data_IF_136294631736
#
_entry.id   IF_136294631736
#
_cell.length_a   1.000
_cell.length_b   1.000
_cell.length_c   1.000
_cell.angle_alpha   90.00
_cell.angle_beta   90.00
_cell.angle_gamma   90.00
#
_symmetry.space_group_name_H-M   'P 1'
#
loop_
_entity.id
_entity.type
_entity.pdbx_description
1 polymer ?
#
# COMPACT_ATOMS: atom_id res chain seq x y z
N UNK A 1 8.33 -15.52 -26.52
CA UNK A 1 9.41 -14.67 -25.15
C UNK A 1 8.95 -14.40 -24.26
N UNK A 2 9.19 -15.79 -23.08
CA UNK A 2 8.81 -15.02 -21.28
C UNK A 2 9.79 -14.41 -20.90
N UNK A 3 9.81 -13.10 -21.03
CA UNK A 3 10.72 -11.94 -20.01
C UNK A 3 10.84 -12.98 -18.70
N UNK A 4 12.03 -13.19 -18.66
CA UNK A 4 12.18 -13.58 -17.12
C UNK A 4 12.76 -12.71 -15.94
N UNK A 5 11.39 -11.87 -15.55
CA UNK A 5 11.11 -11.03 -14.56
C UNK A 5 12.46 -11.16 -13.29
N UNK A 6 13.48 -10.26 -13.87
CA UNK A 6 14.59 -10.41 -12.69
C UNK A 6 13.77 -10.01 -11.13
N UNK A 7 14.18 -10.85 -10.26
CA UNK A 7 13.51 -10.24 -8.99
C UNK A 7 14.17 -9.08 -8.34
N UNK A 8 12.97 -8.21 -8.43
CA UNK A 8 13.51 -6.96 -8.36
C UNK A 8 13.54 -7.03 -6.80
N UNK A 9 14.89 -5.92 -6.51
CA UNK A 9 14.97 -6.17 -4.60
C UNK A 9 13.61 -5.66 -4.14
N UNK A 10 12.97 -4.41 -4.73
CA UNK A 10 11.66 -4.39 -3.94
C UNK A 10 10.68 -5.29 -3.57
N UNK A 11 10.35 -6.47 -4.59
CA UNK A 11 9.04 -7.41 -4.24
C UNK A 11 10.04 -7.96 -3.17
N UNK A 12 11.02 -8.04 -2.73
CA UNK A 12 12.15 -8.77 -1.72
C UNK A 12 11.74 -8.46 -0.08
N UNK A 13 11.86 -6.69 -0.02
CA UNK A 13 11.44 -5.62 0.67
C UNK A 13 10.36 -5.86 1.65
N UNK A 14 9.21 -6.33 0.45
CA UNK A 14 7.78 -5.99 0.66
C UNK A 14 7.35 -7.40 1.43
N UNK A 15 8.13 -8.62 0.85
CA UNK A 15 8.03 -9.74 2.41
C UNK A 15 8.56 -10.21 3.69
N UNK A 16 9.42 -8.84 4.06
CA UNK A 16 9.55 -8.48 5.50
C UNK A 16 8.28 -8.11 6.65
N UNK A 17 8.10 -9.37 7.13
CA UNK A 17 6.60 -8.86 7.68
C UNK A 17 6.56 -7.95 8.63
N UNK A 18 7.40 -7.55 9.29
CA UNK A 18 7.71 -6.93 10.11
C UNK A 18 7.54 -4.79 10.14
N UNK A 19 8.04 -4.40 8.63
CA UNK A 19 7.69 -3.17 8.41
C UNK A 19 7.36 -2.70 7.03
N UNK A 20 6.30 -4.47 6.36
CA UNK A 20 5.81 -4.15 5.24
C UNK A 20 4.62 -3.11 5.13
N UNK A 21 4.29 -2.23 5.80
CA UNK A 21 3.59 -0.91 6.08
C UNK A 21 4.56 0.31 5.65
N UNK A 22 5.64 0.34 5.93
CA UNK A 22 6.21 1.67 6.25
C UNK A 22 7.14 1.37 4.70
N UNK A 23 7.09 0.10 4.17
CA UNK A 23 8.45 -0.09 3.38
C UNK A 23 7.72 -0.04 2.10
N UNK A 24 6.19 -0.42 2.44
CA UNK A 24 5.20 -0.14 0.89
C UNK A 24 5.14 1.19 0.59
N UNK A 25 4.66 2.22 1.84
CA UNK A 25 4.39 3.84 1.52
C UNK A 25 5.32 4.21 0.98
N UNK A 26 6.93 3.99 1.25
CA UNK A 26 8.39 4.25 0.45
C UNK A 26 8.25 3.51 -0.77
N UNK A 27 8.49 2.48 -0.82
CA UNK A 27 8.37 1.91 -2.51
C UNK A 27 7.08 2.27 -3.40
N UNK A 28 5.94 2.22 -3.29
CA UNK A 28 4.81 2.66 -3.90
C UNK A 28 5.15 4.32 -4.27
N UNK A 29 6.20 5.09 -3.32
CA UNK A 29 5.99 6.35 -3.37
C UNK A 29 7.50 7.26 -3.73
N UNK A 30 8.14 5.90 -4.15
CA UNK A 30 9.77 6.48 -4.02
C UNK A 30 9.98 7.66 -4.62
N UNK A 31 9.34 7.94 -6.00
CA UNK A 31 9.83 9.19 -6.87
C UNK A 31 9.63 10.49 -5.92
N UNK A 32 8.28 10.51 -5.04
CA UNK A 32 8.22 11.97 -4.45
C UNK A 32 9.48 11.90 -2.95
N UNK A 33 9.41 10.34 -2.79
CA UNK A 33 10.64 10.69 -1.71
C UNK A 33 12.11 11.09 -2.04
N UNK A 34 12.42 10.65 -3.36
CA UNK A 34 13.75 10.84 -3.96
C UNK A 34 13.79 12.59 -4.34
N UNK A 35 12.65 12.91 -4.87
CA UNK A 35 12.40 14.20 -4.94
C UNK A 35 12.38 15.41 -3.99
N UNK A 36 11.70 15.23 -2.92
CA UNK A 36 11.98 15.81 -1.78
C UNK A 36 13.17 15.90 -0.97
N UNK A 37 14.24 14.87 -0.96
CA UNK A 37 15.04 14.47 -0.55
C UNK A 37 16.10 15.59 -1.43
N UNK A 38 16.07 14.90 -2.98
CA UNK A 38 17.34 15.78 -3.95
C UNK A 38 16.91 17.26 -3.29
N UNK A 39 15.44 17.54 -3.34
CA UNK A 39 15.01 19.26 -3.31
C UNK A 39 15.72 19.95 -1.76
N UNK A 40 15.59 18.89 -0.79
CA UNK A 40 16.34 19.37 0.35
C UNK A 40 17.91 19.25 0.50
N UNK A 41 18.36 18.48 -0.33
CA UNK A 41 20.04 18.12 -0.23
C UNK A 41 20.24 19.51 -1.06
N UNK A 42 19.58 19.65 -2.40
CA UNK A 42 20.31 20.83 -2.52
C UNK A 42 19.94 22.48 -1.94
N UNK A 43 18.66 22.33 -1.28
CA UNK A 43 17.94 23.39 -0.72
C UNK A 43 19.72 23.59 0.78
N UNK A 44 19.57 22.66 1.73
CA UNK A 44 21.00 22.76 2.88
C UNK A 44 22.14 22.81 1.95
N UNK A 45 22.40 22.76 0.96
CA UNK A 45 23.58 22.79 0.38
C UNK A 45 23.71 24.02 -0.32
N UNK A 46 22.89 24.80 -1.06
CA UNK A 46 22.52 26.34 -1.32
C UNK A 46 22.99 27.06 -0.38
N UNK A 47 22.33 26.45 1.01
CA UNK A 47 22.33 27.52 2.22
C UNK A 47 23.93 27.80 2.38
N UNK A 48 24.44 27.53 2.25
CA UNK A 48 26.48 27.68 2.70
C UNK A 48 26.86 28.78 1.81
N UNK A 49 26.14 28.70 0.61
CA UNK A 49 26.85 29.70 -0.73
C UNK A 49 26.01 30.74 -0.61
N UNK A 50 24.68 31.45 0.14
CA UNK A 50 23.92 32.06 0.13
C UNK A 50 24.37 33.26 1.50
N UNK A 51 24.05 34.31 1.23
CA UNK A 51 23.76 35.58 2.41
C UNK A 51 22.32 35.31 2.91
N UNK A 52 22.62 36.35 4.20
CA UNK A 52 21.43 36.27 4.58
C UNK A 52 20.26 37.29 3.77
N UNK A 53 19.19 36.97 3.62
CA UNK A 53 18.10 36.33 4.24
C UNK A 53 17.99 34.90 3.91
N UNK A 54 18.30 34.85 2.25
CA UNK A 54 18.11 33.52 1.42
C UNK A 54 19.19 32.50 2.25
N UNK A 55 20.01 32.52 2.88
CA UNK A 55 20.48 31.46 3.91
C UNK A 55 19.65 30.58 4.51
N UNK A 56 18.69 31.87 5.38
CA UNK A 56 17.91 30.92 6.10
C UNK A 56 17.03 30.34 5.77
N UNK A 57 16.14 30.73 4.40
CA UNK A 57 14.89 30.47 3.90
C UNK A 57 15.58 28.90 3.26
N UNK A 58 16.72 28.86 2.52
CA UNK A 58 17.11 27.66 2.29
C UNK A 58 17.60 26.25 3.23
N UNK A 59 18.46 26.87 4.31
CA UNK A 59 18.01 25.91 5.53
C UNK A 59 16.94 25.88 6.29
N UNK A 60 15.99 26.50 6.13
CA UNK A 60 14.96 26.06 6.79
C UNK A 60 14.38 25.20 5.88
N UNK A 61 13.92 25.76 4.68
CA UNK A 61 13.21 24.76 3.58
C UNK A 61 13.96 23.32 3.13
N UNK A 62 15.37 23.07 3.59
CA UNK A 62 16.61 21.84 3.55
C UNK A 62 15.85 20.89 4.73
N UNK A 63 15.67 21.51 5.94
CA UNK A 63 15.48 21.11 7.34
C UNK A 63 13.80 20.36 7.21
N UNK A 64 12.86 21.45 6.41
CA UNK A 64 11.50 21.25 5.98
C UNK A 64 11.28 19.78 5.43
N UNK A 65 12.00 19.71 4.33
CA UNK A 65 12.17 18.61 3.78
C UNK A 65 12.52 17.23 4.20
N UNK A 66 13.20 17.11 4.77
CA UNK A 66 13.70 16.16 5.95
C UNK A 66 12.67 15.76 6.93
N UNK A 67 12.37 16.59 7.25
CA UNK A 67 11.20 16.80 8.65
C UNK A 67 9.47 16.31 8.08
N UNK A 68 9.32 16.41 6.67
CA UNK A 68 8.18 15.35 6.19
C UNK A 68 8.16 14.72 5.64
N UNK A 69 9.49 13.82 5.40
CA UNK A 69 9.64 12.26 5.06
C UNK A 69 9.97 11.82 6.21
N UNK A 70 10.42 12.34 7.68
CA UNK A 70 10.31 11.38 8.19
C UNK A 70 9.19 11.26 9.18
N UNK A 71 8.35 12.38 9.30
CA UNK A 71 7.11 12.53 9.80
C UNK A 71 5.95 11.37 8.87
N UNK A 72 6.10 11.32 7.47
CA UNK A 72 5.04 10.58 6.89
C UNK A 72 6.20 8.94 7.08
N UNK A 73 6.99 8.64 7.31
CA UNK A 73 7.71 7.27 7.58
C UNK A 73 7.30 7.01 9.31
N UNK A 74 7.37 7.81 10.26
CA UNK A 74 6.85 7.36 11.24
C UNK A 74 5.25 7.37 11.56
N UNK A 75 4.38 8.30 10.91
CA UNK A 75 3.05 7.98 10.75
C UNK A 75 2.75 7.00 9.98
N UNK A 76 3.26 6.38 9.14
CA UNK A 76 3.28 5.15 8.46
C UNK A 76 3.57 3.70 9.28
N UNK A 77 4.67 3.80 9.81
CA UNK A 77 4.93 3.23 10.85
C UNK A 77 3.69 2.70 11.81
N UNK A 78 3.70 4.03 12.40
CA UNK A 78 2.26 4.02 13.75
C UNK A 78 1.08 3.69 13.30
N UNK A 79 0.86 3.56 12.40
CA UNK A 79 -0.31 2.97 11.43
C UNK A 79 -0.38 1.42 11.50
N UNK A 80 0.85 1.23 10.82
CA UNK A 80 0.88 0.34 10.02
C UNK A 80 1.49 -0.93 10.58
N UNK A 81 2.65 -0.69 11.81
CA UNK A 81 3.73 -1.44 11.57
C UNK A 81 3.87 -1.57 13.50
N UNK A 82 2.65 -0.64 13.88
CA UNK A 82 3.50 -0.18 15.52
C UNK A 82 2.16 -1.32 16.13
N UNK A 83 3.17 -1.92 17.44
CA UNK A 83 2.05 -2.67 17.96
C UNK A 83 1.67 -4.21 17.74
N UNK A 84 1.13 -4.72 18.40
CA UNK A 84 1.71 -6.55 18.58
C UNK A 84 0.25 -6.47 17.76
N UNK A 85 -0.68 -5.98 17.73
CA UNK A 85 -1.92 -6.38 16.78
C UNK A 85 -1.41 -5.51 15.19
N UNK A 86 -1.36 -6.12 14.20
CA UNK A 86 -1.43 -5.18 13.24
C UNK A 86 -2.70 -4.76 12.54
N UNK A 87 -2.82 -3.75 11.30
CA UNK A 87 -4.04 -3.08 11.19
C UNK A 87 -5.30 -4.44 10.71
N UNK A 88 -4.42 -5.74 10.12
CA UNK A 88 -5.58 -6.77 9.81
C UNK A 88 -5.95 -7.59 11.03
N UNK A 89 -5.09 -7.66 12.25
CA UNK A 89 -5.69 -8.13 13.10
C UNK A 89 -6.55 -8.03 13.90
N UNK A 90 -6.34 -6.39 14.01
CA UNK A 90 -8.09 -5.74 14.37
C UNK A 90 -8.89 -6.08 13.48
N UNK A 91 -8.72 -5.60 12.49
CA UNK A 91 -9.75 -5.85 11.09
C UNK A 91 -10.55 -7.19 11.31
N UNK A 92 -9.74 -8.49 11.82
CA UNK A 92 -10.07 -9.80 11.70
C UNK A 92 -10.90 -10.00 12.74
N UNK A 93 -10.60 -9.15 14.22
CA UNK A 93 -11.58 -9.19 15.20
C UNK A 93 -13.16 -9.00 14.98
N UNK A 94 -12.90 -7.53 14.69
CA UNK A 94 -14.35 -6.83 14.16
C UNK A 94 -15.07 -7.40 13.20
N UNK A 95 -14.65 -8.35 12.55
CA UNK A 95 -15.59 -8.84 11.83
C UNK A 95 -16.03 -10.55 12.05
N UNK A 96 -15.49 -10.74 13.06
CA UNK A 96 -15.50 -11.82 13.72
C UNK A 96 -14.86 -13.38 12.40
N UNK A 97 -13.67 -12.80 12.19
CA UNK A 97 -13.77 -13.51 10.88
C UNK A 97 -13.56 -15.23 10.75
N UNK A 98 -13.70 -15.57 12.30
CA UNK A 98 -13.93 -16.83 12.32
C UNK A 98 -15.20 -17.33 11.93
N UNK A 99 -16.49 -16.59 12.12
CA UNK A 99 -17.73 -17.22 12.10
C UNK A 99 -17.74 -16.49 10.17
N UNK A 100 -17.40 -15.93 9.64
CA UNK A 100 -17.57 -15.71 8.15
C UNK A 100 -17.45 -17.00 7.40
N UNK A 101 -17.94 -17.14 6.51
CA UNK A 101 -17.76 -18.28 5.40
C UNK A 101 -17.86 -17.66 3.99
N UNK A 102 -18.54 -16.21 3.87
CA UNK A 102 -18.06 -15.54 2.43
C UNK A 102 -17.64 -14.46 2.40
N UNK A 103 -16.39 -13.80 2.16
CA UNK A 103 -15.85 -12.64 1.92
C UNK A 103 -15.55 -12.20 0.67
N UNK A 104 -15.94 -11.07 0.42
CA UNK A 104 -15.84 -10.18 -0.66
C UNK A 104 -15.08 -9.09 -0.04
N UNK A 105 -13.49 -8.62 -0.97
CA UNK A 105 -12.71 -7.62 -0.83
C UNK A 105 -12.60 -7.03 -2.75
N UNK A 106 -13.48 -5.69 -2.52
CA UNK A 106 -13.31 -5.15 -3.09
C UNK A 106 -12.33 -4.17 -3.16
N UNK A 107 -10.84 -4.11 -4.29
CA UNK A 107 -9.45 -3.95 -4.13
C UNK A 107 -9.50 -2.43 -5.56
N UNK A 108 -8.64 -1.77 -5.57
CA UNK A 108 -8.11 -1.32 -7.11
C UNK A 108 -6.51 -2.06 -7.43
N UNK A 109 -6.39 -3.17 -7.19
CA UNK A 109 -5.45 -3.83 -7.39
C UNK A 109 -4.26 -3.87 -6.47
N UNK A 110 -4.34 -3.27 -4.96
CA UNK A 110 -3.68 -3.43 -4.66
C UNK A 110 -3.69 -4.37 -3.15
N UNK A 111 -3.44 -5.99 -3.69
CA UNK A 111 -3.55 -6.94 -2.98
C UNK A 111 -2.75 -7.55 -1.67
N UNK A 112 -2.34 -5.96 -1.00
CA UNK A 112 -1.82 -6.55 0.51
C UNK A 112 -2.42 -6.40 1.46
N UNK A 113 -3.76 -5.89 1.45
CA UNK A 113 -4.54 -5.85 2.12
C UNK A 113 -5.37 -7.10 2.63
N UNK A 114 -5.64 -7.70 1.05
CA UNK A 114 -6.18 -9.27 0.62
C UNK A 114 -5.06 -10.20 1.52
N UNK A 115 -3.53 -10.20 1.42
CA UNK A 115 -2.86 -10.99 1.80
C UNK A 115 -2.69 -10.95 3.21
N UNK A 116 -2.58 -9.57 4.06
CA UNK A 116 -2.91 -9.49 5.31
C UNK A 116 -3.99 -10.27 6.16
N UNK A 117 -5.27 -10.19 5.06
CA UNK A 117 -6.61 -10.55 5.65
C UNK A 117 -6.44 -12.13 5.80
N UNK A 118 -6.00 -12.99 4.40
CA UNK A 118 -6.19 -14.41 3.98
C UNK A 118 -5.08 -14.66 4.79
N UNK A 119 -3.89 -14.16 5.58
CA UNK A 119 -2.92 -14.97 6.70
C UNK A 119 -4.07 -15.46 7.56
N UNK A 120 -4.77 -14.94 7.52
CA UNK A 120 -6.24 -15.00 9.18
C UNK A 120 -7.16 -15.55 8.84
N UNK A 121 -7.88 -15.75 7.57
CA UNK A 121 -9.04 -16.20 7.14
C UNK A 121 -8.68 -17.67 6.82
N UNK A 122 -8.84 -18.78 7.64
CA UNK A 122 -8.41 -20.09 7.21
C UNK A 122 -10.12 -21.05 6.86
N UNK A 123 -10.62 -20.24 6.46
CA UNK A 123 -12.29 -21.33 6.15
C UNK A 123 -13.21 -20.60 5.22
N UNK A 124 -14.07 -20.85 4.53
CA UNK A 124 -14.36 -20.22 3.67
C UNK A 124 -14.29 -19.92 2.43
N UNK A 125 -14.66 -19.07 2.15
CA UNK A 125 -14.54 -18.53 0.71
C UNK A 125 -14.35 -17.10 0.16
N UNK A 126 -13.08 -16.58 -0.05
CA UNK A 126 -12.58 -15.01 -0.36
C UNK A 126 -12.92 -15.17 -1.99
N UNK A 127 -13.17 -13.86 -1.92
CA UNK A 127 -13.54 -13.30 -3.62
C UNK A 127 -13.11 -11.58 -3.94
N UNK A 128 -12.12 -11.61 -4.43
CA UNK A 128 -11.34 -10.28 -4.22
C UNK A 128 -11.83 -10.08 -5.80
N UNK A 129 -12.32 -8.46 -5.84
CA UNK A 129 -13.33 -8.26 -6.84
C UNK A 129 -11.91 -6.68 -7.39
N UNK A 130 -11.19 -7.04 -8.36
CA UNK A 130 -10.50 -5.72 -8.55
C UNK A 130 -10.73 -4.72 -9.55
N UNK A 131 -11.42 -3.42 -9.32
CA UNK A 131 -12.06 -2.80 -9.82
C UNK A 131 -11.14 -1.75 -10.54
N UNK A 132 -10.39 -2.11 -10.76
CA UNK A 132 -9.22 -1.19 -11.62
C UNK A 132 -9.48 -1.17 -12.78
N UNK A 133 -9.72 0.56 -13.12
CA UNK A 133 -9.39 1.25 -14.41
C UNK A 133 -8.27 2.10 -14.63
N UNK A 134 -7.14 1.93 -15.68
CA UNK A 134 -5.97 2.37 -15.52
C UNK A 134 -6.66 3.76 -15.99
N UNK A 135 -7.69 4.04 -17.09
CA UNK A 135 -8.28 5.39 -17.29
C UNK A 135 -8.94 6.27 -16.52
N UNK A 136 -9.73 5.88 -15.35
CA UNK A 136 -10.01 6.42 -14.37
C UNK A 136 -9.17 6.60 -13.00
N UNK A 137 -8.45 5.73 -12.77
CA UNK A 137 -8.14 5.78 -11.49
C UNK A 137 -5.94 5.37 -12.04
N UNK A 138 -5.72 7.01 -12.82
CA UNK A 138 -4.61 7.10 -13.17
C UNK A 138 -2.87 7.63 -12.44
N UNK A 139 -3.55 7.17 -10.80
CA UNK A 139 -2.63 7.31 -10.00
C UNK A 139 -1.14 6.43 -10.22
N UNK A 140 0.05 6.76 -10.26
CA UNK A 140 1.63 6.47 -10.55
C UNK A 140 1.72 5.70 -9.43
N UNK A 141 1.59 5.75 -7.95
CA UNK A 141 1.60 5.14 -7.01
C UNK A 141 0.84 3.56 -6.95
N UNK A 142 -0.37 3.79 -7.42
CA UNK A 142 -1.23 2.44 -7.40
C UNK A 142 -0.70 1.79 -8.39
N UNK A 143 0.08 1.90 -9.66
CA UNK A 143 0.44 1.33 -11.03
C UNK A 143 1.54 0.71 -9.96
N UNK A 144 2.56 1.32 -9.57
CA UNK A 144 3.49 0.43 -9.24
C UNK A 144 3.31 -0.36 -8.17
N UNK A 145 2.39 0.04 -7.11
CA UNK A 145 1.79 -1.32 -6.33
C UNK A 145 1.78 -2.29 -6.74
N UNK A 146 0.49 -2.17 -8.09
CA UNK A 146 0.26 -3.61 -8.21
C UNK A 146 1.50 -4.13 -9.27
N UNK A 147 2.68 -3.23 -9.97
CA UNK A 147 3.50 -4.11 -10.04
C UNK A 147 4.26 -4.51 -9.84
N UNK A 148 4.37 -4.27 -8.53
CA UNK A 148 5.17 -4.42 -7.63
C UNK A 148 5.24 -5.84 -6.73
N UNK A 149 3.52 -5.74 -5.91
CA UNK A 149 3.51 -6.80 -5.05
C UNK A 149 3.08 -8.55 -5.28
N UNK A 150 3.71 -8.90 -5.09
CA UNK A 150 3.67 -10.47 -5.00
C UNK A 150 2.22 -10.84 -5.73
N UNK A 151 1.88 -12.14 -6.53
CA UNK A 151 1.01 -12.02 -6.82
C UNK A 151 0.03 -13.22 -5.89
N UNK A 152 -1.15 -13.15 -5.53
CA UNK A 152 -1.73 -13.60 -4.71
C UNK A 152 -2.05 -15.22 -4.39
N UNK A 153 -1.28 -16.17 -3.42
CA UNK A 153 -1.26 -17.66 -3.65
C UNK A 153 -2.66 -18.04 -3.51
N UNK A 154 -3.01 -18.48 -4.91
CA UNK A 154 -4.69 -19.13 -5.27
C UNK A 154 -4.78 -20.53 -4.44
N UNK A 155 -5.47 -20.58 -3.77
CA UNK A 155 -5.48 -21.72 -3.33
C UNK A 155 -7.23 -22.41 -3.69
N UNK A 156 -7.63 -23.00 -4.04
CA UNK A 156 -9.28 -23.43 -4.23
C UNK A 156 -10.35 -22.47 -4.16
N UNK A 157 -9.97 -22.11 -2.82
CA UNK A 157 -10.79 -20.79 -1.76
C UNK A 157 -11.27 -19.44 -2.60
N UNK A 158 -9.70 -18.73 -2.62
CA UNK A 158 -10.24 -17.78 -3.40
C UNK A 158 -10.14 -17.33 -4.83
N UNK A 159 -10.53 -16.79 -5.07
CA UNK A 159 -11.26 -16.32 -6.39
C UNK A 159 -11.03 -14.52 -6.68
N UNK A 160 -10.43 -14.61 -7.16
CA UNK A 160 -10.20 -13.73 -8.18
C UNK A 160 -10.57 -13.33 -9.71
N UNK A 161 -11.23 -11.93 -9.81
CA UNK A 161 -11.82 -11.37 -11.15
C UNK A 161 -11.66 -10.44 -11.25
N UNK A 162 -11.53 -9.81 -11.92
CA UNK A 162 -11.67 -8.27 -12.68
C UNK A 162 -12.98 -8.05 -12.65
N UNK A 163 -13.52 -6.33 -12.15
CA UNK A 163 -15.16 -6.39 -12.34
C UNK A 163 -14.83 -4.87 -12.60
N UNK A 164 -16.42 -4.30 -13.27
CA UNK A 164 -16.36 -2.79 -13.41
C UNK A 164 -17.03 -2.47 -12.12
N UNK A 165 -16.66 -0.94 -11.85
CA UNK A 165 -17.88 -0.32 -10.87
C UNK A 165 -19.21 -0.49 -11.12
N UNK A 166 -19.89 -0.30 -12.17
CA UNK A 166 -21.39 -0.34 -12.19
C UNK A 166 -21.69 -1.98 -12.34
N UNK A 167 -20.69 -3.19 -12.03
CA UNK A 167 -21.18 -4.69 -12.12
C UNK A 167 -21.49 -5.28 -10.79
N UNK A 168 -21.49 -4.13 -9.56
CA UNK A 168 -21.47 -4.49 -8.71
C UNK A 168 -23.18 -3.74 -8.57
N UNK A 169 -24.30 -4.71 -8.38
CA UNK A 169 -24.30 -5.31 -6.80
C UNK A 169 -24.15 -7.22 -7.34
N UNK A 170 -24.04 -7.67 -6.23
CA UNK A 170 -24.08 -9.29 -6.10
C UNK A 170 -25.28 -9.81 -5.89
N UNK A 171 -25.60 -10.94 -5.92
CA UNK A 171 -26.89 -11.47 -5.08
C UNK A 171 -27.20 -10.92 -3.90
N UNK A 172 -28.28 -10.37 -3.80
CA UNK A 172 -28.52 -10.32 -2.30
C UNK A 172 -28.14 -11.45 -1.15
N UNK A 173 -27.88 -11.26 0.04
CA UNK A 173 -27.28 -11.95 1.08
C UNK A 173 -26.45 -13.40 0.81
N UNK A 174 -25.01 -13.02 -0.65
CA UNK A 174 -24.60 -14.00 -0.74
C UNK A 174 -23.16 -13.70 -0.33
N UNK A 175 -23.08 -12.93 0.65
CA UNK A 175 -21.63 -12.22 1.30
C UNK A 175 -22.05 -12.37 3.02
N UNK A 176 -21.25 -12.83 3.51
CA UNK A 176 -21.62 -12.69 5.08
C UNK A 176 -20.74 -11.11 5.52
N UNK A 177 -19.77 -10.82 4.66
CA UNK A 177 -18.66 -9.61 4.61
C UNK A 177 -18.54 -9.29 3.51
N UNK A 178 -18.40 -7.76 3.15
CA UNK A 178 -17.63 -6.71 2.42
C UNK A 178 -16.48 -6.41 2.54
N UNK A 179 -15.29 -6.53 2.29
CA UNK A 179 -14.50 -5.32 2.06
C UNK A 179 -13.88 -4.51 1.31
N UNK A 180 -13.40 -3.14 1.89
CA UNK A 180 -13.14 -2.16 0.65
C UNK A 180 -11.94 -1.65 0.85
N UNK A 181 -10.92 -2.71 0.38
CA UNK A 181 -9.33 -2.02 0.18
C UNK A 181 -8.92 -0.91 -0.94
N UNK A 182 -9.45 0.41 -0.15
CA UNK A 182 -8.97 1.21 -1.06
C UNK A 182 -7.74 2.20 -0.77
N UNK A 183 -6.79 1.24 0.36
CA UNK A 183 -5.88 2.05 1.20
C UNK A 183 -4.94 3.21 -0.39
N UNK A 184 -4.40 4.09 -0.43
CA UNK A 184 -3.85 5.15 -0.92
C UNK A 184 -2.37 4.60 -0.63
#
# INVERSE_FOLDING_TARGET
>A
MTAKSQPGFFPELLRNPQYSGTISTLVYNWPIFAGIMVFGLAALISSAFLTAPWSWLFLVAGIGAIVIIVNILVASFIVYDFGPRREYDRLAELVNLNETNVIIDITCGKVRGTQGFLSRFNRGHYFVLDIYDPHKMPDAALRRARAMTPPLDTDRRIYRRTAKVGSLPMPHNWADVIYCSFSL
#
